data_IF_315046635032
#
_entry.id   IF_315046635032
#
_cell.length_a   1.000
_cell.length_b   1.000
_cell.length_c   1.000
_cell.angle_alpha   90.00
_cell.angle_beta   90.00
_cell.angle_gamma   90.00
#
_symmetry.space_group_name_H-M   'P 1'
#
loop_
_entity.id
_entity.type
_entity.pdbx_description
1 polymer ?
#
# COMPACT_ATOMS: atom_id res chain seq x y z
N UNK A 1 -2.46 4.90 -2.68
CA UNK A 1 -2.66 3.15 -3.28
C UNK A 1 -3.15 2.30 -1.96
N UNK A 2 -4.17 1.54 -2.72
CA UNK A 2 -4.93 0.68 -1.29
C UNK A 2 -4.57 -0.76 -1.52
N UNK A 3 -4.72 -1.53 -1.14
CA UNK A 3 -4.32 -2.90 -1.72
C UNK A 3 -6.00 -3.60 -0.96
N UNK A 4 -6.66 -4.21 -1.92
CA UNK A 4 -8.01 -4.90 -1.19
C UNK A 4 -7.41 -6.68 -1.48
N UNK A 5 -8.12 -6.85 0.43
CA UNK A 5 -7.46 -8.13 -0.16
C UNK A 5 -8.71 -8.99 0.43
N UNK A 6 -8.55 -10.44 0.49
CA UNK A 6 -9.27 -11.78 1.20
C UNK A 6 -10.07 -12.09 -0.89
N UNK A 7 -9.39 -11.76 -1.38
CA UNK A 7 -10.31 -12.03 -2.85
C UNK A 7 -10.37 -13.65 -3.33
N UNK A 8 -9.47 -14.47 -2.24
CA UNK A 8 -9.67 -16.43 -2.28
C UNK A 8 -10.93 -16.60 -1.78
N UNK A 9 -11.89 -15.49 -0.79
CA UNK A 9 -12.87 -15.71 -0.25
C UNK A 9 -14.57 -15.91 -1.57
N UNK A 10 -15.28 -17.09 -0.73
CA UNK A 10 -16.74 -16.94 -2.06
C UNK A 10 -16.87 -15.52 -1.94
N UNK A 11 -17.97 -15.51 -2.84
CA UNK A 11 -18.73 -14.59 -2.92
C UNK A 11 -18.00 -13.08 -2.46
N UNK A 12 -16.58 -12.90 -2.90
CA UNK A 12 -15.92 -11.05 -2.60
C UNK A 12 -16.51 -10.29 -3.48
N UNK A 13 -16.58 -9.29 -3.63
CA UNK A 13 -17.18 -8.50 -4.24
C UNK A 13 -16.64 -7.09 -4.22
N UNK A 14 -15.28 -6.52 -4.85
CA UNK A 14 -14.28 -5.71 -4.86
C UNK A 14 -14.91 -4.13 -4.70
N UNK A 15 -16.04 -4.09 -5.68
CA UNK A 15 -17.01 -2.86 -5.82
C UNK A 15 -17.60 -2.47 -4.39
N UNK A 16 -18.08 -3.40 -3.91
CA UNK A 16 -18.63 -2.72 -2.60
C UNK A 16 -17.07 -2.51 -1.28
N UNK A 17 -16.54 -2.78 -1.49
CA UNK A 17 -15.03 -2.04 -1.05
C UNK A 17 -14.76 -0.69 -1.38
N UNK A 18 -14.91 -0.33 -2.90
CA UNK A 18 -14.36 1.09 -3.56
C UNK A 18 -15.45 1.90 -3.09
N UNK A 19 -16.91 1.28 -3.16
CA UNK A 19 -17.91 2.39 -3.13
C UNK A 19 -17.80 2.84 -1.72
N UNK A 20 -17.42 1.95 -0.64
CA UNK A 20 -17.06 2.26 0.62
C UNK A 20 -15.82 3.59 0.96
N UNK A 21 -14.76 3.04 0.23
CA UNK A 21 -13.57 3.87 -0.13
C UNK A 21 -14.06 5.62 -0.83
N UNK A 22 -15.01 5.51 -1.63
CA UNK A 22 -15.61 6.41 -2.20
C UNK A 22 -15.92 7.89 -0.98
N UNK A 23 -17.03 7.07 -0.57
CA UNK A 23 -17.57 7.30 0.63
C UNK A 23 -16.98 8.22 1.76
N UNK A 24 -15.42 7.77 1.91
CA UNK A 24 -14.72 8.26 2.57
C UNK A 24 -13.62 9.60 2.01
N UNK A 25 -14.15 9.79 0.85
CA UNK A 25 -12.86 10.75 -0.01
C UNK A 25 -12.17 9.60 -0.83
N UNK A 26 -11.68 8.43 -0.68
CA UNK A 26 -10.89 7.63 -1.46
C UNK A 26 -11.40 7.10 -2.37
N UNK A 27 -11.02 7.84 -3.53
CA UNK A 27 -11.58 7.65 -4.95
C UNK A 27 -10.57 7.10 -5.94
N UNK A 28 -10.74 5.88 -6.43
CA UNK A 28 -9.97 4.66 -7.11
C UNK A 28 -9.86 5.30 -8.49
N UNK A 29 -8.82 5.07 -9.05
CA UNK A 29 -8.47 5.03 -10.46
C UNK A 29 -9.35 4.96 -11.28
N UNK A 30 -10.21 3.77 -11.36
CA UNK A 30 -11.31 2.99 -11.68
C UNK A 30 -12.51 3.37 -11.87
N UNK A 31 -12.72 4.79 -10.84
CA UNK A 31 -13.87 5.61 -10.89
C UNK A 31 -13.31 7.28 -11.28
N UNK A 32 -11.59 7.55 -11.10
CA UNK A 32 -11.24 8.67 -12.34
C UNK A 32 -10.62 9.29 -11.06
N UNK A 33 -10.42 8.51 -10.31
CA UNK A 33 -9.60 9.31 -8.80
C UNK A 33 -8.16 8.93 -8.72
N UNK A 34 -7.37 9.58 -8.69
CA UNK A 34 -5.58 9.46 -8.17
C UNK A 34 -5.28 8.00 -7.23
N UNK A 35 -6.29 7.20 -6.64
CA UNK A 35 -5.92 5.89 -6.21
C UNK A 35 -5.56 5.03 -6.66
N UNK A 36 -4.25 4.21 -7.03
CA UNK A 36 -4.11 2.96 -7.41
C UNK A 36 -4.85 2.46 -6.22
N UNK A 37 -5.53 1.12 -6.59
CA UNK A 37 -6.19 -0.40 -6.09
C UNK A 37 -6.35 -1.75 -6.79
N UNK A 38 -5.22 -2.14 -5.81
CA UNK A 38 -5.06 -3.52 -5.95
C UNK A 38 -5.19 -4.39 -5.59
N UNK A 39 -6.44 -5.78 -6.24
CA UNK A 39 -6.63 -6.72 -5.51
C UNK A 39 -6.17 -7.64 -4.91
N UNK A 40 -6.28 -8.49 -3.69
CA UNK A 40 -4.94 -9.48 -3.79
C UNK A 40 -5.65 -10.66 -2.59
N UNK A 41 -4.93 -11.85 -2.35
CA UNK A 41 -5.02 -12.69 -1.55
C UNK A 41 -4.06 -12.62 -0.73
N UNK A 42 -3.85 -12.42 -0.24
CA UNK A 42 -2.66 -12.38 1.37
C UNK A 42 -2.17 -13.78 1.70
N UNK A 43 -3.62 -14.43 1.75
CA UNK A 43 -3.21 -15.87 1.77
C UNK A 43 -3.20 -16.60 0.88
N UNK A 44 -3.27 -16.60 -0.03
CA UNK A 44 -2.99 -17.47 -1.58
C UNK A 44 -1.85 -16.84 -2.40
N UNK A 45 -1.41 -15.91 -2.06
CA UNK A 45 -0.33 -14.56 -2.28
C UNK A 45 -0.52 -14.37 -3.52
N UNK A 46 -2.23 -14.33 -3.81
CA UNK A 46 -2.39 -13.78 -5.17
C UNK A 46 -2.22 -12.31 -5.42
N UNK A 47 -1.68 -12.19 -6.73
CA UNK A 47 -1.28 -10.12 -6.93
C UNK A 47 -0.50 -9.74 -6.46
N UNK A 48 0.05 -10.44 -5.51
CA UNK A 48 1.36 -9.73 -4.33
C UNK A 48 2.27 -9.03 -5.36
N UNK A 49 2.65 -9.83 -6.49
CA UNK A 49 3.43 -9.31 -7.69
C UNK A 49 2.86 -8.21 -8.00
N UNK A 50 1.83 -7.96 -8.36
CA UNK A 50 1.02 -6.79 -9.55
C UNK A 50 1.37 -5.58 -7.80
N UNK A 51 1.17 -5.94 -6.98
CA UNK A 51 0.98 -5.02 -6.08
C UNK A 51 2.30 -4.65 -5.38
N UNK A 52 3.45 -5.52 -5.71
CA UNK A 52 5.04 -4.87 -5.93
C UNK A 52 5.12 -3.96 -7.02
N UNK A 53 4.91 -4.20 -7.85
CA UNK A 53 5.33 -3.71 -9.29
C UNK A 53 4.19 -2.34 -9.06
N UNK A 54 3.16 -2.03 -8.93
CA UNK A 54 2.64 -1.12 -8.51
C UNK A 54 3.24 0.49 -7.46
N UNK A 55 3.33 -0.50 -6.29
CA UNK A 55 4.78 0.29 -5.51
C UNK A 55 5.95 1.10 -6.22
N UNK A 56 6.36 0.37 -7.20
CA UNK A 56 7.69 0.48 -7.67
C UNK A 56 7.28 1.58 -8.25
N UNK A 57 6.01 1.65 -9.30
CA UNK A 57 5.57 2.28 -10.43
C UNK A 57 5.43 3.67 -9.72
N UNK A 58 4.96 3.61 -8.58
CA UNK A 58 4.25 5.13 -7.72
C UNK A 58 5.84 6.09 -7.12
N UNK A 59 6.51 5.10 -7.12
CA UNK A 59 7.91 5.45 -6.55
C UNK A 59 8.95 5.92 -7.66
N UNK A 60 9.01 5.66 -8.50
CA UNK A 60 9.04 6.56 -9.94
C UNK A 60 8.42 7.38 -10.05
N UNK A 61 7.65 7.88 -10.39
CA UNK A 61 6.83 8.69 -10.26
C UNK A 61 6.58 9.73 -9.03
N UNK A 62 7.25 9.21 -8.05
CA UNK A 62 7.48 10.43 -6.92
C UNK A 62 9.05 10.61 -6.72
N UNK A 63 9.74 10.28 -7.72
CA UNK A 63 11.05 10.95 -7.92
C UNK A 63 11.90 11.03 -6.59
N UNK A 64 11.51 9.93 -5.22
CA UNK A 64 12.44 9.97 -4.18
C UNK A 64 13.66 10.07 -4.23
N UNK A 65 14.33 10.76 -3.57
CA UNK A 65 15.68 10.81 -3.65
C UNK A 65 16.18 11.05 -2.11
N UNK A 66 17.24 11.11 -1.69
CA UNK A 66 18.00 11.58 -0.76
C UNK A 66 19.28 12.09 -0.89
N UNK A 67 19.95 12.70 0.06
CA UNK A 67 21.37 13.35 0.42
C UNK A 67 22.09 12.17 1.10
N UNK A 68 23.14 11.56 0.56
CA UNK A 68 23.82 10.96 1.24
C UNK A 68 25.36 11.62 1.85
N UNK A 69 25.49 12.53 1.75
CA UNK A 69 26.52 13.51 1.92
C UNK A 69 26.90 14.29 3.61
N UNK A 70 25.31 14.85 3.50
CA UNK A 70 24.90 15.38 4.71
C UNK A 70 25.18 14.95 6.14
N UNK A 71 24.75 15.65 6.95
CA UNK A 71 24.53 15.02 8.51
C UNK A 71 23.14 13.75 8.59
N UNK A 72 23.40 12.88 8.88
CA UNK A 72 22.10 12.25 9.28
C UNK A 72 20.74 12.53 10.03
N UNK A 73 19.62 12.94 9.09
CA UNK A 73 18.29 13.05 9.60
C UNK A 73 17.61 11.59 9.71
N UNK A 74 16.78 11.41 11.13
CA UNK A 74 16.11 10.23 10.75
C UNK A 74 14.87 10.53 12.40
N UNK A 75 13.77 9.27 11.92
CA UNK A 75 12.54 9.37 12.61
C UNK A 75 12.92 8.08 13.41
N UNK A 76 12.59 8.07 15.25
CA UNK A 76 12.64 7.09 16.22
C UNK A 76 10.86 6.29 15.81
N UNK A 77 11.13 5.31 15.29
CA UNK A 77 9.81 4.48 15.17
C UNK A 77 9.46 3.71 16.42
N UNK A 78 10.21 2.98 16.85
CA UNK A 78 10.20 1.94 18.04
C UNK A 78 11.26 1.99 18.72
N UNK A 79 10.67 2.09 20.80
CA UNK A 79 12.46 1.76 20.95
C UNK A 79 11.87 0.66 21.96
N UNK A 80 12.76 -0.26 22.13
CA UNK A 80 13.19 -1.19 23.34
C UNK A 80 14.26 -1.19 24.16
N UNK A 81 14.18 -1.64 25.02
CA UNK A 81 15.23 -2.01 26.44
C UNK A 81 15.43 -3.14 26.34
N UNK A 82 16.81 -3.92 26.10
CA UNK A 82 17.43 -5.59 26.38
C UNK A 82 18.10 -5.41 27.72
N UNK A 83 17.23 -5.65 28.84
CA UNK A 83 17.75 -5.97 30.13
C UNK A 83 18.96 -6.90 29.94
N UNK A 84 20.62 -6.81 30.07
CA UNK A 84 21.42 -7.90 30.06
C UNK A 84 21.34 -8.91 30.88
N UNK A 85 21.99 -9.58 30.55
CA UNK A 85 22.26 -10.66 31.57
C UNK A 85 22.78 -10.55 33.15
#
# INVERSE_FOLDING_TARGET
MVAINKMDKYGVDPSRTIDGLAAHGVVVERLGGEVQAVEISALKRTNLVALLEAIVAQSEIMQICADPSGPAEALVLECHTEHGL
#
